data_IF_596832277452
#
_entry.id   IF_596832277452
#
_cell.length_a   1.000
_cell.length_b   1.000
_cell.length_c   1.000
_cell.angle_alpha   90.00
_cell.angle_beta   90.00
_cell.angle_gamma   90.00
#
_symmetry.space_group_name_H-M   'P 1'
#
loop_
_entity.id
_entity.type
_entity.pdbx_description
1 polymer ?
#
# COMPACT_ATOMS: atom_id res chain seq x y z
N UNK A 1 4.12 -26.72 8.20
CA UNK A 1 4.95 -26.34 7.28
C UNK A 1 3.83 -26.66 6.55
N UNK A 2 3.81 -24.85 6.09
CA UNK A 2 3.05 -24.32 4.81
C UNK A 2 3.25 -24.57 3.80
N UNK A 3 2.64 -25.96 2.99
CA UNK A 3 2.89 -25.72 1.41
C UNK A 3 2.52 -24.96 0.51
N UNK A 4 3.02 -24.98 -0.43
CA UNK A 4 2.32 -23.89 -1.55
C UNK A 4 0.82 -24.10 -1.82
N UNK A 5 0.75 -25.41 -1.85
CA UNK A 5 -0.87 -26.05 -1.83
C UNK A 5 -1.94 -25.81 -0.94
N UNK A 6 -1.69 -25.55 -0.12
CA UNK A 6 -2.15 -24.84 1.18
C UNK A 6 -2.98 -23.68 0.43
N UNK A 7 -1.68 -22.77 0.48
CA UNK A 7 -1.94 -21.55 -0.65
C UNK A 7 -2.79 -21.45 -1.80
N UNK A 8 -2.74 -22.79 -2.68
CA UNK A 8 -3.26 -22.56 -3.81
C UNK A 8 -4.74 -23.18 -3.42
N UNK A 9 -5.31 -24.17 -2.58
CA UNK A 9 -6.13 -24.26 -2.46
C UNK A 9 -6.81 -22.77 -1.67
N UNK A 10 -6.03 -22.58 -1.17
CA UNK A 10 -6.93 -20.89 -0.69
C UNK A 10 -7.13 -19.87 -1.07
N UNK A 11 -6.43 -19.73 -2.29
CA UNK A 11 -6.92 -18.75 -3.55
C UNK A 11 -8.08 -19.50 -4.08
N UNK A 12 -7.98 -20.70 -4.82
CA UNK A 12 -8.80 -21.07 -5.48
C UNK A 12 -10.39 -21.34 -4.32
N UNK A 13 -10.33 -21.61 -3.18
CA UNK A 13 -11.99 -21.45 -2.56
C UNK A 13 -12.11 -20.37 -2.62
N UNK A 14 -11.39 -19.29 -2.52
CA UNK A 14 -11.86 -17.86 -2.36
C UNK A 14 -12.39 -17.33 -3.66
N UNK A 15 -12.30 -18.19 -4.78
CA UNK A 15 -12.99 -17.91 -6.36
C UNK A 15 -12.72 -15.76 -6.45
N UNK A 16 -13.47 -15.71 -6.79
CA UNK A 16 -12.92 -14.15 -7.77
C UNK A 16 -12.59 -13.40 -6.52
N UNK A 17 -12.89 -13.22 -5.31
CA UNK A 17 -12.61 -12.77 -3.61
C UNK A 17 -11.67 -13.10 -3.18
N UNK A 18 -10.43 -13.33 -3.54
CA UNK A 18 -9.23 -13.76 -3.63
C UNK A 18 -8.33 -12.58 -3.11
N UNK A 19 -8.85 -11.73 -3.64
CA UNK A 19 -7.95 -10.20 -3.55
C UNK A 19 -9.27 -8.77 -3.15
N UNK A 20 -10.45 -9.35 -2.44
CA UNK A 20 -11.47 -8.72 -2.39
C UNK A 20 -10.91 -7.29 -1.35
N UNK A 21 -9.33 -7.71 -0.28
CA UNK A 21 -8.80 -6.99 0.67
C UNK A 21 -7.25 -6.76 0.39
N UNK A 22 -7.22 -6.79 -1.37
CA UNK A 22 -5.87 -6.46 -1.29
C UNK A 22 -5.77 -5.38 -2.42
N UNK A 23 -4.92 -4.66 -2.47
CA UNK A 23 -4.64 -3.09 -3.07
C UNK A 23 -3.25 -3.23 -3.66
N UNK A 24 -2.96 -3.01 -5.09
CA UNK A 24 -1.79 -3.02 -5.31
C UNK A 24 -1.66 -1.79 -6.20
N UNK A 25 -0.49 -1.01 -5.58
CA UNK A 25 -0.38 0.35 -5.93
C UNK A 25 1.13 0.30 -6.50
N UNK A 26 1.04 -0.38 -8.24
CA UNK A 26 1.76 -0.18 -8.70
C UNK A 26 2.90 0.95 -9.42
N UNK A 27 4.01 0.87 -9.49
CA UNK A 27 4.99 1.86 -9.81
C UNK A 27 5.07 2.67 -8.67
N UNK A 28 4.37 2.98 -7.21
CA UNK A 28 4.61 3.40 -6.12
C UNK A 28 5.38 3.09 -5.13
N UNK A 29 6.19 4.03 -4.88
CA UNK A 29 7.63 3.95 -3.66
C UNK A 29 6.74 4.55 -2.68
N UNK A 30 7.53 4.79 -1.38
CA UNK A 30 7.03 5.69 -0.19
C UNK A 30 6.68 7.04 -0.37
N UNK A 31 7.24 7.76 -1.36
CA UNK A 31 7.05 8.82 -1.29
C UNK A 31 5.87 9.40 -2.12
N UNK A 32 5.54 8.67 -3.45
CA UNK A 32 4.56 8.69 -4.01
C UNK A 32 3.42 7.98 -3.05
N UNK A 33 3.25 6.66 -2.13
CA UNK A 33 2.19 6.65 -1.44
C UNK A 33 1.79 8.21 -0.28
N UNK A 34 2.98 8.30 0.43
CA UNK A 34 2.83 9.55 1.09
C UNK A 34 2.19 10.44 0.69
N UNK A 35 2.43 11.61 -0.22
CA UNK A 35 1.80 11.98 -1.25
C UNK A 35 0.06 12.10 -1.64
N UNK A 36 -0.19 10.50 -1.87
CA UNK A 36 -2.01 10.50 -2.39
C UNK A 36 -1.93 10.17 -0.92
N UNK A 37 -1.86 9.84 0.34
CA UNK A 37 -2.46 9.63 1.78
C UNK A 37 -2.68 11.17 2.15
N UNK A 38 -1.61 12.21 2.20
CA UNK A 38 -1.75 13.74 2.21
C UNK A 38 -2.70 14.23 1.69
N UNK A 39 -2.85 13.93 0.14
CA UNK A 39 -4.26 14.69 -0.88
C UNK A 39 -5.27 13.88 -0.39
N UNK A 40 -5.86 11.96 -0.13
CA UNK A 40 -6.51 11.93 0.10
C UNK A 40 -7.42 12.12 1.56
N UNK A 41 -6.50 12.79 2.61
CA UNK A 41 -6.96 13.24 3.53
C UNK A 41 -7.93 14.40 3.75
N UNK A 42 -7.17 15.33 2.66
CA UNK A 42 -7.97 16.36 2.16
C UNK A 42 -7.25 17.53 3.28
N UNK A 43 -5.42 17.57 3.55
CA UNK A 43 -4.95 17.90 3.82
C UNK A 43 -4.41 19.46 2.56
N UNK A 44 -4.89 20.49 2.79
CA UNK A 44 -4.91 21.69 1.97
C UNK A 44 -2.93 21.89 2.02
N UNK A 45 -2.36 21.66 1.70
CA UNK A 45 -0.74 22.17 2.42
C UNK A 45 0.06 23.12 1.36
N UNK A 46 -0.51 23.99 1.65
CA UNK A 46 0.28 25.39 0.77
C UNK A 46 1.55 25.14 0.06
N UNK A 47 1.95 25.34 -1.64
CA UNK A 47 2.70 24.78 -1.84
C UNK A 47 4.16 25.52 -1.74
N UNK A 48 4.10 26.43 -0.81
CA UNK A 48 5.82 26.59 -0.28
C UNK A 48 5.96 26.04 1.02
N UNK A 49 4.91 25.19 1.23
CA UNK A 49 5.61 23.99 2.08
C UNK A 49 6.06 22.71 1.97
N UNK A 50 5.42 22.43 1.16
CA UNK A 50 5.61 21.20 0.14
C UNK A 50 7.13 20.86 0.51
N UNK A 51 7.83 21.28 0.10
CA UNK A 51 9.54 21.03 -0.10
C UNK A 51 10.03 20.82 1.62
N UNK A 52 8.78 20.55 2.65
CA UNK A 52 9.59 20.70 4.14
C UNK A 52 8.95 19.20 4.73
N UNK A 53 8.13 18.96 3.82
CA UNK A 53 7.36 17.42 3.95
C UNK A 53 8.18 16.07 3.69
N UNK A 54 8.91 15.40 4.53
CA UNK A 54 9.32 14.40 4.35
C UNK A 54 8.09 13.02 3.78
N UNK A 55 7.79 12.56 2.40
CA UNK A 55 6.35 12.15 2.39
C UNK A 55 6.81 10.67 2.40
N UNK A 56 7.98 10.11 2.29
CA UNK A 56 8.82 8.75 1.90
C UNK A 56 8.20 8.43 3.77
N UNK A 57 8.98 8.84 4.77
CA UNK A 57 8.82 8.93 5.85
C UNK A 57 7.23 8.63 6.62
N UNK A 58 6.81 9.73 5.48
CA UNK A 58 5.04 9.65 6.21
C UNK A 58 4.47 8.51 5.67
N UNK A 59 4.61 8.21 4.38
CA UNK A 59 4.10 6.80 3.73
C UNK A 59 5.00 5.60 4.13
N UNK A 60 5.96 5.60 4.79
CA UNK A 60 6.52 4.24 5.90
C UNK A 60 5.61 4.35 7.12
N UNK A 61 5.39 4.76 7.31
CA UNK A 61 4.48 5.06 8.95
C UNK A 61 3.66 3.98 8.56
N UNK A 62 2.29 3.65 7.79
CA UNK A 62 1.48 3.27 7.56
C UNK A 62 1.90 1.61 6.97
N UNK A 63 2.95 1.34 7.72
CA UNK A 63 3.91 0.20 6.84
C UNK A 63 2.83 -1.06 8.15
N UNK A 64 2.53 -0.33 9.40
CA UNK A 64 1.74 -1.21 10.22
C UNK A 64 0.33 -1.50 10.01
N UNK A 65 -0.13 -0.72 9.05
CA UNK A 65 -1.25 -0.57 8.63
C UNK A 65 -1.79 -1.57 7.83
N UNK A 66 -0.85 -2.41 7.26
CA UNK A 66 -1.12 -3.50 6.13
C UNK A 66 -0.27 -3.35 5.03
N UNK A 67 0.23 -2.13 4.93
CA UNK A 67 1.19 -1.78 3.73
C UNK A 67 2.70 -2.62 3.42
N UNK A 68 3.12 -2.75 2.61
CA UNK A 68 4.07 -3.28 2.12
C UNK A 68 4.97 -3.24 1.31
N UNK A 69 6.08 -3.34 0.28
CA UNK A 69 6.84 -2.72 -0.50
C UNK A 69 6.95 -4.45 -1.31
N UNK A 70 6.67 -4.69 -2.22
CA UNK A 70 7.30 -5.57 -3.69
C UNK A 70 7.77 -4.61 -4.17
N UNK A 71 8.54 -5.91 -5.36
CA UNK A 71 9.28 -5.48 -6.77
C UNK A 71 8.29 -4.55 -7.84
N UNK A 72 7.31 -4.12 -7.97
CA UNK A 72 6.07 -3.23 -8.59
C UNK A 72 5.87 -2.09 -7.73
N UNK A 73 6.19 -2.30 -6.74
CA UNK A 73 4.95 -1.13 -5.72
C UNK A 73 4.65 -1.70 -4.68
N UNK A 74 4.33 -0.69 -4.08
CA UNK A 74 3.48 -0.95 -2.30
C UNK A 74 2.02 -2.26 -3.00
N UNK A 75 1.99 -3.40 -1.93
CA UNK A 75 0.88 -3.92 -1.82
C UNK A 75 -0.05 -3.79 -0.41
N UNK A 76 -1.01 -3.30 -0.60
CA UNK A 76 -1.89 -2.99 1.11
C UNK A 76 -2.92 -3.92 1.41
N UNK A 77 -3.28 -4.76 2.47
CA UNK A 77 -3.67 -5.97 2.96
C UNK A 77 -4.86 -5.63 3.71
N UNK A 78 -6.28 -5.21 4.04
CA UNK A 78 -6.84 -4.82 4.77
C UNK A 78 -7.82 -5.72 5.40
#
# INVERSE_FOLDING_TARGET
MSCFDDFEERVKSRGHRWNDDIDLWRGYDWEDYGREMLDCCGYNIPSELEDYIDYERYGESFKYDGIEEYSDGLIEIQ
#
